data_IF_635649119563
#
_entry.id   IF_635649119563
#
_cell.length_a   1.000
_cell.length_b   1.000
_cell.length_c   1.000
_cell.angle_alpha   90.00
_cell.angle_beta   90.00
_cell.angle_gamma   90.00
#
_symmetry.space_group_name_H-M   'P 1'
#
loop_
_entity.id
_entity.type
_entity.pdbx_description
1 polymer ?
#
# COMPACT_ATOMS: atom_id res chain seq x y z
N UNK A 1 -5.75 -17.02 11.33
CA UNK A 1 -6.31 -15.85 10.30
C UNK A 1 -5.62 -14.49 9.81
N UNK A 2 -4.88 -14.30 8.62
CA UNK A 2 -4.25 -13.54 8.38
C UNK A 2 -5.16 -12.09 8.35
N UNK A 3 -4.52 -11.28 9.19
CA UNK A 3 -4.84 -9.89 8.61
C UNK A 3 -5.38 -9.08 7.80
N UNK A 4 -5.69 -8.21 7.60
CA UNK A 4 -5.46 -7.22 6.25
C UNK A 4 -4.28 -6.63 6.66
N UNK A 5 -3.91 -5.93 5.55
CA UNK A 5 -3.26 -4.93 5.26
C UNK A 5 -3.59 -3.50 6.32
N UNK A 6 -4.60 -3.01 6.29
CA UNK A 6 -5.49 -2.18 7.00
C UNK A 6 -5.17 -2.70 8.36
N UNK A 7 -5.11 -3.79 8.82
CA UNK A 7 -5.43 -4.01 10.16
C UNK A 7 -3.87 -4.15 10.57
N UNK A 8 -3.08 -4.73 9.57
CA UNK A 8 -1.47 -5.09 10.10
C UNK A 8 -0.96 -3.28 10.58
N UNK A 9 -1.40 -2.19 9.64
CA UNK A 9 -1.09 -1.05 9.73
C UNK A 9 -1.62 -0.48 10.96
N UNK A 10 -2.57 -0.47 11.14
CA UNK A 10 -3.55 -0.06 12.76
C UNK A 10 -2.72 -0.36 13.88
N UNK A 11 -2.67 -1.78 13.98
CA UNK A 11 -2.26 -2.52 14.73
C UNK A 11 -0.43 -2.15 15.47
N UNK A 12 0.54 -1.97 14.27
CA UNK A 12 1.44 -1.21 14.38
C UNK A 12 1.71 0.24 15.02
N UNK A 13 0.57 0.73 14.36
CA UNK A 13 0.39 2.19 14.89
C UNK A 13 0.04 2.20 16.35
N UNK A 14 -1.06 1.33 16.89
CA UNK A 14 -1.17 1.62 18.35
C UNK A 14 0.03 1.04 19.44
N UNK A 15 0.68 0.36 18.52
CA UNK A 15 1.82 -0.51 19.37
C UNK A 15 2.83 0.96 19.90
N UNK A 16 2.90 0.80 21.56
CA UNK A 16 3.56 2.07 22.34
C UNK A 16 5.19 2.10 21.89
N UNK A 17 5.98 0.97 21.40
CA UNK A 17 7.38 1.15 21.20
C UNK A 17 7.72 0.46 19.82
N UNK A 18 8.95 1.27 19.22
CA UNK A 18 9.86 0.76 18.20
C UNK A 18 10.00 -0.98 18.06
N UNK A 19 10.28 -1.61 19.40
CA UNK A 19 10.76 -3.00 18.82
C UNK A 19 9.40 -3.76 18.70
N UNK A 20 8.08 -3.68 19.62
CA UNK A 20 6.94 -3.61 19.45
C UNK A 20 5.87 -3.67 17.68
N UNK A 21 6.41 -2.54 17.07
CA UNK A 21 6.48 -1.97 15.71
C UNK A 21 6.87 -3.01 14.77
N UNK A 22 8.08 -3.46 15.05
CA UNK A 22 9.12 -3.84 14.01
C UNK A 22 8.21 -5.61 14.16
N UNK A 23 8.30 -6.03 15.49
CA UNK A 23 7.89 -7.75 15.94
C UNK A 23 6.33 -7.60 14.45
N UNK A 24 5.33 -6.80 15.16
CA UNK A 24 4.02 -6.60 14.09
C UNK A 24 4.46 -6.79 12.63
N UNK A 25 4.77 -5.52 12.47
CA UNK A 25 5.28 -6.28 10.77
C UNK A 25 5.93 -7.31 10.66
N UNK A 26 6.97 -7.88 11.05
CA UNK A 26 8.15 -9.55 10.78
C UNK A 26 6.74 -9.93 10.87
N UNK A 27 6.06 -10.38 12.10
CA UNK A 27 4.83 -11.13 12.21
C UNK A 27 3.93 -11.37 10.62
N UNK A 28 3.28 -10.33 10.05
CA UNK A 28 3.29 -10.14 9.19
C UNK A 28 3.88 -9.85 8.15
N UNK A 29 4.83 -10.26 7.43
CA UNK A 29 5.53 -10.07 6.43
C UNK A 29 5.46 -10.49 5.38
N UNK A 30 4.61 -10.04 4.21
CA UNK A 30 3.96 -10.30 3.18
C UNK A 30 4.79 -9.61 2.09
N UNK A 31 4.85 -9.85 0.32
CA UNK A 31 5.42 -9.52 -0.75
C UNK A 31 4.30 -7.91 -0.46
N UNK A 32 3.18 -7.95 -0.39
CA UNK A 32 2.19 -6.92 -0.48
C UNK A 32 2.36 -5.95 0.65
N UNK A 33 2.53 -6.22 1.76
CA UNK A 33 2.69 -5.29 3.32
C UNK A 33 4.36 -4.81 2.36
N UNK A 34 5.29 -5.03 2.23
CA UNK A 34 6.91 -4.64 1.85
C UNK A 34 6.93 -4.11 0.42
N UNK A 35 5.89 -4.09 -0.58
CA UNK A 35 5.61 -3.21 -1.41
C UNK A 35 4.72 -1.86 -1.26
N UNK A 36 4.08 -2.03 -0.64
CA UNK A 36 3.34 -0.84 0.02
C UNK A 36 4.24 -0.07 0.85
N UNK A 37 5.24 -0.91 1.43
CA UNK A 37 6.55 0.38 2.09
C UNK A 37 6.92 0.81 0.62
N UNK A 38 7.37 0.34 -0.11
CA UNK A 38 8.72 0.45 -0.96
C UNK A 38 7.47 1.71 -1.53
N UNK A 39 6.46 1.40 -1.85
CA UNK A 39 5.68 2.89 -2.95
C UNK A 39 5.76 3.72 -1.63
N UNK A 40 5.83 3.97 -0.79
CA UNK A 40 5.73 4.95 0.55
C UNK A 40 7.06 5.84 0.30
N UNK A 41 7.86 5.00 0.43
CA UNK A 41 8.96 5.78 0.99
C UNK A 41 10.25 5.57 0.25
N UNK A 42 9.98 4.66 -1.16
CA UNK A 42 11.26 4.63 -1.72
C UNK A 42 10.99 6.31 -2.80
N UNK A 43 11.75 7.07 -2.82
CA UNK A 43 11.34 7.89 -3.52
C UNK A 43 11.70 7.67 -4.90
N UNK A 44 12.81 6.67 -5.55
CA UNK A 44 12.63 6.15 -7.34
C UNK A 44 11.45 5.93 -7.90
N UNK A 45 10.24 5.43 -6.76
CA UNK A 45 9.19 5.39 -7.91
C UNK A 45 8.23 6.28 -8.36
N UNK A 46 8.15 5.81 -9.36
CA UNK A 46 6.96 6.95 -9.95
C UNK A 46 5.58 6.52 -10.27
N UNK A 47 4.40 7.05 -9.60
CA UNK A 47 3.58 6.61 -10.19
C UNK A 47 2.79 7.01 -11.45
N UNK A 48 1.94 6.57 -11.84
CA UNK A 48 1.46 6.42 -13.47
C UNK A 48 -0.08 6.89 -13.11
N UNK A 49 -0.52 6.89 -11.96
CA UNK A 49 -2.33 7.22 -11.20
C UNK A 49 -1.96 8.74 -11.12
N UNK A 50 -3.15 9.41 -11.43
CA UNK A 50 -3.61 10.32 -10.18
C UNK A 50 -3.35 10.74 -9.04
N UNK A 51 -2.29 11.73 -8.83
CA UNK A 51 -1.96 12.27 -7.60
C UNK A 51 -2.87 12.92 -6.52
N UNK A 52 -3.04 12.67 -5.58
CA UNK A 52 -3.89 13.45 -4.85
C UNK A 52 -4.64 12.24 -3.87
N UNK A 53 -5.23 13.04 -2.54
CA UNK A 53 -6.22 12.00 -2.18
C UNK A 53 -7.65 11.93 -2.11
N UNK A 54 -7.70 12.77 -3.07
CA UNK A 54 -9.50 13.10 -3.34
C UNK A 54 -9.86 12.45 -4.82
N UNK A 55 -9.58 11.17 -5.09
CA UNK A 55 -9.49 9.86 -6.15
C UNK A 55 -11.19 9.95 -6.56
N UNK A 56 -11.58 9.93 -7.56
CA UNK A 56 -12.87 9.74 -7.78
C UNK A 56 -12.97 8.61 -7.89
N UNK A 57 -13.12 7.82 -6.67
CA UNK A 57 -13.89 6.56 -7.17
C UNK A 57 -15.01 6.26 -5.65
N UNK A 58 -15.92 5.40 -6.00
CA UNK A 58 -17.20 5.04 -5.25
C UNK A 58 -16.69 3.66 -4.09
N UNK A 59 -16.86 4.83 -2.72
CA UNK A 59 -16.14 3.66 -1.33
C UNK A 59 -17.19 2.40 -1.72
N UNK A 60 -16.41 1.38 -1.48
CA UNK A 60 -17.11 0.25 -1.22
C UNK A 60 -17.28 0.16 -0.09
N UNK A 61 -19.01 0.40 0.11
CA UNK A 61 -19.90 -0.12 2.05
C UNK A 61 -19.76 -1.41 2.93
N UNK A 62 -19.60 -2.39 1.65
CA UNK A 62 -19.64 -3.56 2.19
C UNK A 62 -19.24 -3.87 3.72
N UNK A 63 -19.72 -4.47 5.01
CA UNK A 63 -18.80 -5.02 5.83
C UNK A 63 -17.69 -5.82 5.59
N UNK A 64 -16.25 -5.01 6.33
CA UNK A 64 -14.98 -6.10 6.11
C UNK A 64 -14.78 -7.46 6.18
N UNK A 65 -14.41 -8.34 4.96
CA UNK A 65 -14.31 -9.62 4.89
C UNK A 65 -15.83 -10.13 4.52
N UNK A 66 -16.43 -9.17 3.70
CA UNK A 66 -17.72 -9.84 2.85
C UNK A 66 -17.19 -9.54 1.21
N UNK A 67 -17.70 -8.76 0.76
CA UNK A 67 -17.79 -8.52 -1.01
C UNK A 67 -16.56 -8.05 -1.45
N UNK A 68 -15.44 -7.89 -0.51
CA UNK A 68 -14.03 -6.85 -1.18
C UNK A 68 -13.08 -7.73 -1.53
N UNK A 69 -12.47 -7.52 -2.41
CA UNK A 69 -11.13 -7.49 -2.89
C UNK A 69 -10.17 -7.74 -2.12
N UNK A 70 -9.19 -8.24 -1.43
CA UNK A 70 -7.91 -8.19 -0.78
C UNK A 70 -6.78 -7.66 -1.34
N UNK A 71 -6.27 -6.49 -0.87
CA UNK A 71 -5.42 -5.87 -1.02
C UNK A 71 -3.67 -6.57 -1.12
N UNK A 72 -3.84 -7.55 -0.18
CA UNK A 72 -2.69 -9.03 -0.08
C UNK A 72 -2.88 -9.54 -1.44
N UNK A 73 -4.15 -10.04 -2.21
CA UNK A 73 -3.95 -10.30 -3.30
C UNK A 73 -3.57 -9.76 -4.69
N UNK A 74 -4.00 -8.61 -4.21
CA UNK A 74 -3.97 -7.95 -5.64
C UNK A 74 -2.44 -6.92 -5.43
N UNK A 75 -1.63 -7.36 -4.72
CA UNK A 75 -0.41 -6.79 -4.74
C UNK A 75 0.21 -7.06 -5.98
N UNK A 76 0.10 -8.51 -6.32
CA UNK A 76 0.64 -8.60 -7.75
C UNK A 76 0.48 -8.47 -8.90
N UNK A 77 -0.63 -7.21 -9.26
CA UNK A 77 -0.77 -6.34 -9.75
C UNK A 77 -0.72 -4.63 -9.72
N UNK A 78 -0.22 -4.23 -8.49
CA UNK A 78 0.21 -2.97 -8.47
C UNK A 78 1.61 -2.62 -9.22
N UNK A 79 2.20 -3.47 -9.76
CA UNK A 79 3.55 -2.85 -10.56
C UNK A 79 3.10 -1.89 -11.84
N UNK A 80 2.00 -2.21 -12.11
CA UNK A 80 1.02 -1.80 -13.36
C UNK A 80 0.69 0.05 -13.31
N UNK A 81 0.73 0.62 -12.07
CA UNK A 81 0.52 1.47 -11.46
C UNK A 81 1.86 2.84 -11.58
N UNK A 82 3.38 1.78 -11.94
CA UNK A 82 4.52 2.41 -11.78
C UNK A 82 5.36 2.55 -12.77
N UNK A 83 6.29 3.87 -13.12
CA UNK A 83 6.97 3.78 -14.40
C UNK A 83 8.05 2.67 -14.03
N UNK A 84 8.18 1.88 -15.33
CA UNK A 84 8.92 0.70 -15.08
C UNK A 84 7.98 -0.72 -15.01
N UNK A 85 6.64 -0.47 -14.84
CA UNK A 85 6.20 -1.77 -14.41
C UNK A 85 5.79 -2.66 -15.61
N UNK A 86 4.95 -2.06 -16.66
CA UNK A 86 4.21 -2.08 -17.79
C UNK A 86 4.21 -0.84 -18.52
N UNK A 87 4.73 -0.09 -18.79
CA UNK A 87 4.98 0.92 -20.04
C UNK A 87 4.34 1.07 -20.92
N UNK A 88 3.76 -0.23 -21.82
CA UNK A 88 3.07 -0.41 -22.87
C UNK A 88 1.65 0.15 -22.76
N UNK A 89 1.26 -0.14 -21.36
CA UNK A 89 -0.62 0.26 -21.13
C UNK A 89 -0.61 1.93 -21.24
N UNK A 90 -1.67 2.30 -21.84
CA UNK A 90 -2.00 3.75 -22.03
C UNK A 90 -2.45 3.97 -20.80
N UNK A 91 -2.11 6.09 -20.59
CA UNK A 91 -2.33 6.03 -19.09
C UNK A 91 -3.48 6.16 -19.02
N UNK A 92 -4.52 5.84 -19.42
CA UNK A 92 -6.28 5.99 -19.33
C UNK A 92 -6.16 4.63 -18.94
N UNK A 93 -6.14 3.90 -19.73
CA UNK A 93 -5.91 2.29 -18.79
C UNK A 93 -5.67 2.04 -17.52
N UNK A 94 -4.38 2.83 -17.26
CA UNK A 94 -3.77 2.40 -16.11
C UNK A 94 -4.42 3.46 -14.90
N UNK A 95 -5.12 4.41 -15.05
CA UNK A 95 -6.23 5.19 -14.05
C UNK A 95 -7.09 4.45 -14.07
N UNK A 96 -8.04 3.71 -15.05
CA UNK A 96 -9.33 2.93 -15.29
C UNK A 96 -8.93 2.06 -14.42
N UNK A 97 -7.99 1.01 -14.58
CA UNK A 97 -7.08 -0.08 -13.52
C UNK A 97 -7.73 0.49 -11.94
N UNK A 98 -6.73 1.26 -11.87
CA UNK A 98 -6.19 1.97 -10.07
C UNK A 98 -8.04 2.08 -9.94
N UNK A 99 -8.97 2.64 -10.25
CA UNK A 99 -9.86 3.15 -10.17
C UNK A 99 -10.87 2.27 -9.41
N UNK A 100 -10.70 1.21 -10.26
CA UNK A 100 -11.17 -0.09 -10.30
C UNK A 100 -11.20 -1.12 -8.94
N UNK A 101 -9.47 -1.15 -9.05
CA UNK A 101 -9.71 -2.43 -8.00
C UNK A 101 -9.35 -1.09 -6.75
N UNK A 102 -9.41 -0.14 -6.32
CA UNK A 102 -10.44 0.66 -5.03
C UNK A 102 -11.71 0.50 -5.18
N UNK A 103 -12.18 0.51 -5.98
CA UNK A 103 -13.84 0.27 -5.83
C UNK A 103 -13.87 -1.13 -4.96
N UNK A 104 -13.13 -2.10 -5.42
CA UNK A 104 -13.10 -3.65 -4.98
C UNK A 104 -12.62 -4.04 -3.49
N UNK A 105 -11.46 -2.23 -2.84
CA UNK A 105 -11.18 -2.88 -1.80
C UNK A 105 -12.68 -2.20 -0.95
N UNK A 106 -12.31 -2.98 0.66
CA UNK A 106 -12.20 -2.32 1.50
C UNK A 106 -12.32 -0.87 2.10
N UNK A 107 -12.86 0.52 2.46
CA UNK A 107 -12.71 1.72 2.23
C UNK A 107 -10.90 2.07 2.78
N UNK A 108 -10.62 1.34 3.77
CA UNK A 108 -9.56 1.12 4.83
C UNK A 108 -8.45 0.73 4.03
N UNK A 109 -8.47 -0.20 3.18
CA UNK A 109 -7.71 -0.86 2.35
C UNK A 109 -7.42 -0.10 1.02
N UNK A 110 -8.57 0.77 0.63
CA UNK A 110 -8.33 1.61 -0.58
C UNK A 110 -7.66 3.12 -0.34
N UNK A 111 -7.67 3.74 1.27
CA UNK A 111 -7.21 4.92 1.41
C UNK A 111 -5.90 4.33 1.86
N UNK A 112 -5.41 3.25 2.28
CA UNK A 112 -4.09 2.56 2.52
C UNK A 112 -3.30 2.78 0.83
N UNK A 113 -3.61 2.60 -0.29
CA UNK A 113 -3.00 2.29 -1.13
C UNK A 113 -2.49 3.79 -1.73
N UNK A 114 -3.76 4.58 -1.49
CA UNK A 114 -4.29 6.14 -2.30
C UNK A 114 -2.86 6.77 -1.19
N UNK A 115 -2.94 6.48 0.05
CA UNK A 115 -1.60 7.33 0.74
C UNK A 115 -0.21 6.82 0.74
N UNK A 116 -0.16 5.40 0.39
CA UNK A 116 0.67 5.30 0.04
C UNK A 116 1.38 5.40 -1.36
N UNK A 117 0.55 5.83 -2.21
CA UNK A 117 0.82 6.22 -3.60
C UNK A 117 1.57 7.67 -3.24
N UNK A 118 0.81 8.46 -2.84
CA UNK A 118 0.70 9.74 -2.62
C UNK A 118 1.71 10.12 -1.18
N UNK A 119 2.64 9.31 -0.40
CA UNK A 119 3.78 9.36 0.40
C UNK A 119 2.98 9.53 1.24
N UNK A 120 1.93 9.74 1.75
CA UNK A 120 1.17 10.19 3.44
C UNK A 120 0.92 9.17 4.06
N UNK A 121 1.42 8.08 3.79
CA UNK A 121 1.18 6.83 4.68
C UNK A 121 1.37 7.02 6.25
N UNK A 122 2.78 7.58 6.25
CA UNK A 122 3.53 7.39 7.71
C UNK A 122 3.17 8.44 7.99
N UNK A 123 2.05 9.38 8.16
CA UNK A 123 1.26 10.69 8.78
C UNK A 123 0.14 10.07 9.55
N UNK A 124 -0.57 8.33 8.68
CA UNK A 124 -1.85 8.20 9.34
C UNK A 124 -1.16 7.13 10.62
N UNK A 125 -0.07 6.31 9.88
CA UNK A 125 -0.11 5.16 10.42
C UNK A 125 1.60 4.90 11.79
N UNK A 126 1.96 6.46 11.54
CA UNK A 126 3.61 6.72 12.78
C UNK A 126 4.43 5.60 12.61
N UNK A 127 4.33 5.04 11.43
CA UNK A 127 5.30 3.84 11.17
C UNK A 127 6.35 4.59 10.46
N UNK A 128 7.67 4.36 10.62
CA UNK A 128 8.78 5.20 9.75
C UNK A 128 9.63 4.81 9.20
N UNK A 129 10.30 5.21 8.18
CA UNK A 129 10.90 4.53 7.45
C UNK A 129 12.40 3.83 8.08
N UNK A 130 13.24 4.19 8.90
CA UNK A 130 13.96 3.44 10.00
C UNK A 130 13.11 2.21 10.48
N UNK A 131 11.81 2.31 10.75
CA UNK A 131 11.29 1.13 11.55
C UNK A 131 10.92 0.19 10.44
N UNK A 132 10.59 0.27 9.40
CA UNK A 132 10.45 -0.41 8.42
C UNK A 132 11.56 -1.17 7.58
N UNK A 133 12.90 -0.54 7.78
CA UNK A 133 14.23 -1.20 7.48
C UNK A 133 14.51 -2.12 7.98
N UNK A 134 14.73 -1.74 9.69
CA UNK A 134 14.41 -2.53 10.34
C UNK A 134 13.88 -3.91 10.74
N UNK A 135 12.77 -3.95 10.69
CA UNK A 135 11.79 -5.13 10.28
C UNK A 135 11.91 -5.92 8.88
N UNK A 136 12.18 -5.03 7.79
CA UNK A 136 12.69 -5.29 6.19
C UNK A 136 14.14 -5.21 5.75
N UNK A 137 15.06 -5.95 6.23
CA UNK A 137 16.26 -5.36 5.74
C UNK A 137 16.43 -6.01 4.32
N UNK A 138 15.92 -7.19 3.70
CA UNK A 138 16.06 -7.03 2.78
C UNK A 138 15.45 -6.53 1.38
N UNK A 139 14.38 -5.33 1.98
CA UNK A 139 14.33 -4.40 1.04
C UNK A 139 15.55 -3.44 0.62
N UNK A 140 15.98 -2.82 -0.62
CA UNK A 140 17.00 -2.15 -1.09
C UNK A 140 16.01 -1.25 -1.87
N UNK A 141 16.73 0.43 -1.42
CA UNK A 141 15.64 1.01 -1.29
C UNK A 141 16.47 2.14 -2.71
N UNK A 142 15.61 2.66 -3.60
CA UNK A 142 16.44 3.06 -4.71
C UNK A 142 16.25 1.88 -6.04
N UNK A 143 16.73 2.74 -7.13
CA UNK A 143 16.98 2.23 -8.33
C UNK A 143 15.74 1.53 -9.06
N UNK A 144 14.55 2.26 -8.75
CA UNK A 144 13.21 1.47 -9.39
C UNK A 144 12.60 2.56 -10.57
N UNK A 145 12.86 3.43 -10.68
CA UNK A 145 13.09 4.63 -11.52
C UNK A 145 13.09 4.62 -13.18
#
# INVERSE_FOLDING_TARGET
MRLMISEVLRKAHNAKTKAEKIKILQDNNTQTLRSIFIINFDETVVPRVPLGEDVPYRPNEAPKGTEHTLLEQEGKKLYRFFKGGDDSLPGMKVESMFIQMLEGLHQEEAEVLIKAVNRTLHKKYRITKAVVSEAFPSIEWGGRS
#
